data_IF_719532298163
#
_entry.id   IF_719532298163
#
_cell.length_a   1.000
_cell.length_b   1.000
_cell.length_c   1.000
_cell.angle_alpha   90.00
_cell.angle_beta   90.00
_cell.angle_gamma   90.00
#
_symmetry.space_group_name_H-M   'P 1'
#
loop_
_entity.id
_entity.type
_entity.pdbx_description
1 polymer ?
#
# COMPACT_ATOMS: atom_id res chain seq x y z
N UNK A 1 19.57 22.63 4.42
CA UNK A 1 18.80 22.33 3.28
C UNK A 1 17.85 21.72 4.47
N UNK A 2 16.65 21.57 4.68
CA UNK A 2 15.41 21.11 5.07
C UNK A 2 14.65 20.25 4.39
N UNK A 3 15.89 18.91 3.78
CA UNK A 3 14.49 17.90 2.81
C UNK A 3 13.88 16.74 3.80
N UNK A 4 12.51 16.52 3.22
CA UNK A 4 11.41 15.66 3.21
C UNK A 4 12.05 14.72 2.18
N UNK A 5 11.97 13.32 2.75
CA UNK A 5 12.08 11.98 1.75
C UNK A 5 10.89 10.89 2.27
N UNK A 6 10.24 10.37 0.84
CA UNK A 6 9.65 9.55 0.68
C UNK A 6 9.99 7.90 0.98
N UNK A 7 9.58 7.17 1.27
CA UNK A 7 10.17 5.82 1.60
C UNK A 7 8.63 5.21 1.67
N UNK A 8 8.93 3.93 0.56
CA UNK A 8 8.09 2.58 1.14
C UNK A 8 7.64 2.31 2.48
N UNK A 9 6.47 1.88 3.07
CA UNK A 9 6.38 1.19 4.67
C UNK A 9 7.24 0.12 4.79
N UNK A 10 7.94 -0.15 4.03
CA UNK A 10 8.91 -1.68 4.45
C UNK A 10 10.13 -1.30 5.40
N UNK A 11 10.39 -0.41 4.92
CA UNK A 11 11.74 0.08 5.78
C UNK A 11 11.37 0.25 7.07
N UNK A 12 10.15 0.60 8.03
CA UNK A 12 9.76 0.66 9.12
C UNK A 12 8.83 -0.78 9.22
N UNK A 13 8.23 -0.98 8.33
CA UNK A 13 7.17 -2.29 8.72
C UNK A 13 7.33 -3.68 8.63
N UNK A 14 8.27 -3.70 7.70
CA UNK A 14 8.65 -5.26 7.01
C UNK A 14 9.51 -5.75 8.40
N UNK A 15 8.91 -7.29 7.99
CA UNK A 15 9.58 -8.38 9.12
C UNK A 15 11.22 -8.51 8.95
N UNK A 16 11.40 -8.68 7.75
CA UNK A 16 12.78 -9.29 7.61
C UNK A 16 13.37 -8.37 6.91
N UNK A 17 13.62 -7.06 6.42
CA UNK A 17 14.27 -6.27 5.76
C UNK A 17 13.70 -4.51 6.14
N UNK A 18 14.00 -4.44 7.47
CA UNK A 18 14.05 -3.16 8.16
C UNK A 18 15.08 -2.34 8.49
N UNK A 19 15.04 -0.70 8.69
CA UNK A 19 16.16 -0.27 8.67
C UNK A 19 16.01 0.65 10.17
N UNK A 20 16.90 0.46 10.90
CA UNK A 20 16.78 1.27 12.34
C UNK A 20 16.24 3.01 12.02
N UNK A 21 15.54 3.01 13.11
CA UNK A 21 14.39 3.98 13.08
C UNK A 21 15.16 5.01 13.21
N UNK A 22 16.47 5.48 14.08
CA UNK A 22 17.34 6.22 14.11
C UNK A 22 17.50 7.12 12.74
N UNK A 23 17.82 6.42 11.85
CA UNK A 23 18.10 6.55 10.62
C UNK A 23 16.74 6.96 9.61
N UNK A 24 15.82 7.22 10.12
CA UNK A 24 14.46 7.20 9.92
C UNK A 24 13.63 8.49 10.32
N UNK A 25 14.21 9.74 10.76
CA UNK A 25 13.78 10.70 11.99
C UNK A 25 12.09 11.19 11.07
N UNK A 26 11.18 10.82 12.14
CA UNK A 26 9.69 11.38 11.64
C UNK A 26 9.54 12.88 10.96
N UNK A 27 10.19 13.66 11.31
CA UNK A 27 9.91 15.38 10.93
C UNK A 27 10.31 15.93 9.58
N UNK A 28 11.62 14.53 8.71
CA UNK A 28 12.34 14.51 7.56
C UNK A 28 11.51 13.15 6.68
N UNK A 29 10.87 12.26 7.66
CA UNK A 29 10.42 10.98 6.50
C UNK A 29 8.94 10.94 6.71
N UNK A 30 8.74 10.53 5.40
CA UNK A 30 7.10 10.47 4.88
C UNK A 30 7.09 9.15 4.27
N UNK A 31 5.97 8.09 5.10
CA UNK A 31 5.61 6.86 4.44
C UNK A 31 4.68 6.60 3.77
N UNK A 32 5.05 6.07 3.00
CA UNK A 32 4.26 5.27 1.66
C UNK A 32 3.38 4.18 1.93
N UNK A 33 2.38 4.19 2.46
CA UNK A 33 1.44 2.37 2.68
C UNK A 33 0.68 2.01 1.31
N UNK A 34 1.42 0.81 1.55
CA UNK A 34 0.89 -0.03 0.58
C UNK A 34 0.10 -1.25 0.79
N UNK A 35 0.74 -1.75 1.70
CA UNK A 35 -0.40 -3.25 2.63
C UNK A 35 -1.04 -3.10 3.77
N UNK A 36 -1.97 -4.31 3.69
CA UNK A 36 -2.44 -4.17 5.37
C UNK A 36 -3.64 -3.15 5.55
N UNK A 37 -4.09 -2.35 4.00
CA UNK A 37 -4.80 -1.21 4.47
C UNK A 37 -4.79 -0.39 5.64
N UNK A 38 -6.11 -0.06 6.43
CA UNK A 38 -5.95 0.44 7.75
C UNK A 38 -5.26 0.53 9.03
N UNK A 39 -4.58 -0.53 9.39
CA UNK A 39 -3.65 -0.91 9.81
C UNK A 39 -2.40 -0.23 9.75
N UNK A 40 -1.66 -1.09 8.38
CA UNK A 40 -0.57 -0.26 8.17
C UNK A 40 -0.33 1.18 8.47
N UNK A 41 -1.72 2.13 7.84
CA UNK A 41 -1.94 3.47 8.25
C UNK A 41 -2.07 3.99 9.39
N UNK A 42 -2.41 3.58 9.87
CA UNK A 42 -2.77 3.26 11.36
C UNK A 42 -1.09 3.09 12.37
N UNK A 43 -0.29 1.86 12.32
CA UNK A 43 0.70 1.76 12.83
C UNK A 43 1.90 2.96 12.31
N UNK A 44 1.63 3.13 11.38
CA UNK A 44 2.77 4.45 10.62
C UNK A 44 2.64 5.78 11.43
N UNK A 45 1.47 6.08 11.34
CA UNK A 45 1.18 7.50 12.21
C UNK A 45 0.74 7.04 13.85
N UNK A 46 0.61 6.32 14.09
CA UNK A 46 0.64 6.53 15.57
C UNK A 46 2.22 6.00 15.83
N UNK A 47 2.85 5.69 15.95
CA UNK A 47 4.67 5.63 15.49
C UNK A 47 4.89 7.38 15.52
N UNK A 48 3.97 8.51 14.89
CA UNK A 48 4.72 9.82 14.67
C UNK A 48 5.18 9.85 13.23
N UNK A 49 4.66 9.13 12.22
CA UNK A 49 5.20 9.43 10.80
C UNK A 49 4.16 9.95 9.76
N UNK A 50 4.10 11.08 9.03
CA UNK A 50 3.27 11.16 8.37
C UNK A 50 3.37 10.19 7.31
N UNK A 51 2.03 10.12 6.81
CA UNK A 51 1.47 8.82 5.49
C UNK A 51 1.05 9.45 4.46
N UNK A 52 1.53 8.79 3.27
CA UNK A 52 0.53 8.53 2.05
C UNK A 52 -0.11 7.32 1.78
N UNK A 53 -1.16 7.09 1.65
CA UNK A 53 -1.81 6.18 1.48
C UNK A 53 -2.11 5.78 -0.30
N UNK A 54 -1.40 4.35 -0.37
CA UNK A 54 -1.27 3.64 -1.88
C UNK A 54 -1.95 2.33 -1.57
N UNK A 55 -2.83 2.05 -0.67
CA UNK A 55 -3.12 0.58 -0.26
C UNK A 55 -3.76 -0.20 -1.78
N UNK A 56 -2.91 -1.55 -1.83
CA UNK A 56 -2.98 -2.30 -3.14
C UNK A 56 -4.03 -2.36 -3.61
N UNK A 57 -5.28 -2.87 -2.38
CA UNK A 57 -6.52 -3.37 -2.29
C UNK A 57 -7.77 -1.91 -3.45
N UNK A 58 -6.46 -1.39 -3.11
CA UNK A 58 -8.09 0.05 -3.56
C UNK A 58 -7.20 1.12 -4.73
N UNK A 59 -5.87 1.43 -4.63
CA UNK A 59 -5.03 2.11 -5.80
C UNK A 59 -4.10 1.50 -6.89
N UNK A 60 -3.90 0.58 -6.70
CA UNK A 60 -2.70 -0.45 -7.80
C UNK A 60 -3.70 -0.28 -8.37
N UNK A 61 -3.25 0.46 -9.95
CA UNK A 61 -3.76 0.54 -11.25
C UNK A 61 -3.79 -0.40 -11.94
N UNK A 62 -2.79 -1.02 -11.73
CA UNK A 62 -1.93 -2.28 -12.53
C UNK A 62 -2.90 -4.08 -12.42
N UNK A 63 -3.43 -3.72 -11.55
CA UNK A 63 -4.58 -4.59 -10.79
C UNK A 63 -5.19 -5.64 -12.21
N UNK A 64 -5.41 -6.91 -12.06
CA UNK A 64 -5.89 -7.45 -13.04
C UNK A 64 -6.22 -7.74 -14.41
N UNK A 65 -5.14 -7.70 -14.82
CA UNK A 65 -4.50 -7.55 -16.00
C UNK A 65 -3.78 -9.07 -15.78
N UNK A 66 -3.85 -9.97 -15.26
CA UNK A 66 -3.16 -11.02 -14.67
C UNK A 66 -1.65 -11.13 -14.47
N UNK A 67 -0.77 -12.61 -14.47
CA UNK A 67 0.08 -12.36 -14.41
C UNK A 67 1.30 -12.21 -15.66
N UNK A 68 2.44 -11.19 -15.55
CA UNK A 68 3.05 -11.30 -16.66
C UNK A 68 4.29 -12.02 -17.12
N UNK A 69 4.76 -13.11 -16.05
CA UNK A 69 5.68 -13.89 -15.76
C UNK A 69 5.45 -14.99 -17.00
N UNK A 70 6.36 -15.28 -18.41
CA UNK A 70 5.76 -16.13 -19.22
C UNK A 70 6.53 -17.54 -18.89
N UNK A 71 5.78 -18.64 -19.86
CA UNK A 71 6.18 -19.93 -19.78
C UNK A 71 5.63 -20.15 -18.68
N UNK A 72 4.60 -19.74 -17.79
CA UNK A 72 3.70 -20.25 -16.89
C UNK A 72 2.68 -21.72 -17.00
N UNK A 73 2.78 -22.62 -16.88
CA UNK A 73 1.96 -23.56 -16.96
C UNK A 73 0.52 -23.91 -16.22
N UNK A 74 0.80 -22.85 -15.33
CA UNK A 74 -0.44 -22.16 -14.58
C UNK A 74 -2.15 -22.02 -15.36
N UNK A 75 -1.53 -21.21 -16.92
CA UNK A 75 -2.64 -20.89 -18.22
C UNK A 75 -2.46 -21.97 -19.17
N UNK A 76 -2.72 -23.24 -18.75
CA UNK A 76 -2.58 -24.27 -19.91
C UNK A 76 -3.45 -24.67 -19.00
N UNK A 77 -4.28 -24.84 -18.31
CA UNK A 77 -5.32 -25.59 -17.73
C UNK A 77 -6.77 -24.21 -18.44
N UNK A 78 -7.94 -25.16 -18.72
CA UNK A 78 -8.84 -23.40 -19.06
C UNK A 78 -9.36 -22.63 -18.14
N UNK A 79 -8.99 -23.21 -17.09
CA UNK A 79 -9.76 -22.27 -15.97
C UNK A 79 -8.86 -21.12 -15.55
N UNK A 80 -7.66 -21.27 -16.09
CA UNK A 80 -6.22 -20.17 -15.60
C UNK A 80 -6.85 -19.16 -16.02
N UNK A 81 -7.15 -18.26 -14.79
CA UNK A 81 -8.13 -16.50 -15.35
C UNK A 81 -9.27 -16.60 -14.63
N UNK A 82 -9.90 -17.62 -14.37
CA UNK A 82 -11.33 -18.03 -13.83
C UNK A 82 -11.03 -17.59 -12.31
N UNK A 83 -9.79 -17.46 -11.73
CA UNK A 83 -9.94 -17.24 -10.13
C UNK A 83 -10.13 -15.53 -10.08
N UNK A 84 -10.74 -14.95 -9.33
CA UNK A 84 -11.83 -13.72 -9.10
C UNK A 84 -10.83 -12.58 -9.10
N UNK A 85 -9.44 -13.13 -9.13
CA UNK A 85 -8.00 -12.08 -9.23
C UNK A 85 -7.81 -11.68 -10.84
N UNK A 86 -8.27 -12.81 -11.57
CA UNK A 86 -7.28 -12.97 -13.06
C UNK A 86 -6.07 -13.94 -12.64
N UNK A 87 -5.36 -14.02 -12.08
CA UNK A 87 -4.29 -14.73 -11.58
C UNK A 87 -3.18 -13.30 -11.37
N UNK A 88 -3.46 -12.02 -11.02
CA UNK A 88 -3.51 -10.80 -10.52
C UNK A 88 -2.78 -10.60 -9.06
N UNK A 89 -1.60 -10.66 -9.16
CA UNK A 89 -1.11 -10.77 -6.96
C UNK A 89 -1.57 -9.53 -6.58
N UNK A 90 -2.25 -8.52 -6.96
CA UNK A 90 -3.18 -7.34 -6.16
C UNK A 90 -4.40 -7.30 -6.58
N UNK A 91 -4.97 -8.04 -7.79
CA UNK A 91 -6.26 -8.28 -8.41
C UNK A 91 -7.71 -8.45 -7.52
N UNK A 92 -8.85 -8.71 -7.83
CA UNK A 92 -8.59 -7.77 -9.07
C UNK A 92 -8.57 -6.34 -9.34
N UNK A 93 -8.95 -5.78 -10.92
CA UNK A 93 -9.10 -4.54 -11.07
C UNK A 93 -9.45 -3.76 -10.56
N UNK A 94 -8.82 -2.66 -9.86
CA UNK A 94 -9.96 -1.34 -9.23
C UNK A 94 -10.14 -0.60 -10.41
N UNK A 95 -12.07 -0.48 -10.13
CA UNK A 95 -12.79 0.37 -10.88
C UNK A 95 -12.04 1.77 -9.90
N UNK A 96 -13.35 2.72 -10.78
CA UNK A 96 -13.13 3.76 -10.26
C UNK A 96 -14.25 4.01 -8.93
N UNK A 97 -15.42 3.23 -8.63
CA UNK A 97 -15.95 2.88 -7.87
C UNK A 97 -15.42 2.27 -6.34
N UNK A 98 -14.61 1.66 -6.52
CA UNK A 98 -13.31 0.62 -5.79
C UNK A 98 -12.72 2.09 -5.36
N UNK A 99 -11.84 2.58 -6.18
CA UNK A 99 -11.08 3.88 -5.54
C UNK A 99 -11.63 4.97 -5.12
N UNK A 100 -12.71 5.25 -5.36
CA UNK A 100 -13.41 6.42 -4.57
C UNK A 100 -14.23 6.21 -3.66
N UNK A 101 -14.57 4.99 -2.73
CA UNK A 101 -14.98 4.38 -1.76
C UNK A 101 -13.91 4.47 -0.77
N UNK A 102 -12.50 4.52 -0.94
CA UNK A 102 -11.89 4.41 0.28
C UNK A 102 -11.97 5.66 0.92
N UNK A 103 -11.95 5.31 2.38
CA UNK A 103 -11.73 6.18 3.59
C UNK A 103 -10.39 5.78 4.12
N UNK A 104 -9.65 6.76 3.36
CA UNK A 104 -8.04 6.68 3.43
C UNK A 104 -7.60 6.79 5.02
N UNK A 105 -8.56 7.46 6.20
CA UNK A 105 -8.70 7.87 7.57
C UNK A 105 -9.28 6.88 8.42
N UNK A 106 -10.28 5.99 7.57
CA UNK A 106 -10.96 4.77 8.35
C UNK A 106 -10.23 3.60 9.77
N UNK A 107 -10.47 4.36 10.31
CA UNK A 107 -9.96 3.50 12.37
C UNK A 107 -9.04 4.26 12.36
N UNK A 108 -8.83 5.54 12.36
CA UNK A 108 -7.60 6.87 12.84
C UNK A 108 -8.38 7.58 13.69
N UNK A 109 -7.83 7.98 14.86
CA UNK A 109 -8.01 9.14 15.66
C UNK A 109 -8.08 10.18 14.90
N UNK A 110 -8.89 11.46 15.48
CA UNK A 110 -8.58 13.22 14.73
C UNK A 110 -6.89 13.62 14.77
N UNK A 111 -6.27 13.19 15.57
CA UNK A 111 -4.81 13.38 15.75
C UNK A 111 -4.03 12.25 14.79
N UNK A 112 -4.18 11.18 15.20
CA UNK A 112 -3.80 10.12 13.78
C UNK A 112 -3.89 10.52 12.75
N UNK A 113 -5.44 11.17 12.07
CA UNK A 113 -6.05 11.13 10.88
C UNK A 113 -4.97 12.75 10.26
N UNK A 114 -4.32 13.49 10.95
CA UNK A 114 -3.88 15.01 11.16
C UNK A 114 -2.36 14.33 10.09
N UNK A 115 -1.73 13.16 10.39
CA UNK A 115 -0.80 12.59 9.70
C UNK A 115 -0.67 12.39 8.41
N UNK A 116 -2.13 12.06 8.20
CA UNK A 116 -2.10 11.23 6.30
C UNK A 116 -2.56 12.40 5.63
N UNK A 117 -1.31 12.62 4.80
CA UNK A 117 -1.07 13.90 3.72
C UNK A 117 -1.75 13.41 2.46
N UNK A 118 -2.26 12.22 2.15
CA UNK A 118 -3.07 12.51 0.77
C UNK A 118 -3.12 10.39 0.70
N UNK A 119 -3.47 10.43 -0.37
CA UNK A 119 -3.48 8.89 -1.39
C UNK A 119 -2.78 9.42 -2.71
N UNK A 120 -2.32 8.31 -3.10
CA UNK A 120 -1.73 8.41 -4.67
C UNK A 120 -1.95 6.87 -5.26
#
# INVERSE_FOLDING_TARGET
MNRTVVYWEDVLLDQTVRVNRSLLPPENTILQTWNDGPNNTKAIVSSGYRAIVSWADYYYLDCGHGDFIGNNSKYDQGNAGNTGTCNSWCGPFKTWQTIYNYDITYGLTEEEAKLVLGGE
#
